data_IF_801288094903
#
_entry.id   IF_801288094903
#
_cell.length_a   1.000
_cell.length_b   1.000
_cell.length_c   1.000
_cell.angle_alpha   90.00
_cell.angle_beta   90.00
_cell.angle_gamma   90.00
#
_symmetry.space_group_name_H-M   'P 1'
#
loop_
_entity.id
_entity.type
_entity.pdbx_description
1 polymer ?
#
# COMPACT_ATOMS: atom_id res chain seq x y z
N UNK A 1 -80.33 -10.46 57.10
CA UNK A 1 -79.07 -9.42 56.55
C UNK A 1 -78.17 -9.94 57.59
N UNK A 2 -76.78 -10.76 56.85
CA UNK A 2 -75.50 -11.03 57.82
C UNK A 2 -74.97 -11.69 56.56
N UNK A 3 -73.80 -11.03 56.46
CA UNK A 3 -72.49 -10.72 55.67
C UNK A 3 -71.92 -12.16 55.42
N UNK A 4 -71.63 -12.55 54.09
CA UNK A 4 -70.63 -13.52 53.58
C UNK A 4 -69.26 -12.71 53.55
N UNK A 5 -68.07 -13.05 54.52
CA UNK A 5 -67.11 -12.12 53.90
C UNK A 5 -65.85 -13.59 54.11
N UNK A 6 -65.39 -13.24 52.81
CA UNK A 6 -64.44 -13.68 52.43
C UNK A 6 -63.07 -14.15 53.31
N UNK A 7 -63.06 -15.34 53.03
CA UNK A 7 -61.42 -16.10 53.35
C UNK A 7 -61.07 -16.98 52.26
N UNK A 8 -59.85 -16.52 51.56
CA UNK A 8 -59.17 -17.15 50.74
C UNK A 8 -57.94 -16.19 50.12
N UNK A 9 -57.62 -15.31 50.16
CA UNK A 9 -56.81 -14.40 49.97
C UNK A 9 -54.93 -14.96 50.26
N UNK A 10 -55.02 -15.01 51.22
CA UNK A 10 -53.14 -15.25 51.70
C UNK A 10 -52.68 -16.57 51.66
N UNK A 11 -53.75 -17.70 51.31
CA UNK A 11 -52.55 -18.80 50.91
C UNK A 11 -51.95 -18.81 49.31
N UNK A 12 -52.78 -18.44 48.79
CA UNK A 12 -52.27 -18.24 47.02
C UNK A 12 -51.26 -17.27 46.66
N UNK A 13 -51.02 -16.22 47.40
CA UNK A 13 -49.59 -15.53 47.91
C UNK A 13 -48.39 -16.13 48.10
N UNK A 14 -48.99 -17.08 49.24
CA UNK A 14 -47.55 -17.80 49.96
C UNK A 14 -47.14 -19.28 49.07
N UNK A 15 -48.41 -19.83 48.50
CA UNK A 15 -48.05 -20.92 47.72
C UNK A 15 -47.12 -20.21 46.63
N UNK A 16 -47.37 -19.18 45.72
CA UNK A 16 -46.62 -18.78 44.55
C UNK A 16 -45.40 -18.41 44.90
N UNK A 17 -44.96 -17.65 46.04
CA UNK A 17 -43.80 -17.21 46.23
C UNK A 17 -42.99 -18.53 46.67
N UNK A 18 -43.52 -19.84 47.14
CA UNK A 18 -42.48 -20.53 47.71
C UNK A 18 -42.51 -21.52 45.66
N UNK A 19 -43.19 -21.76 44.94
CA UNK A 19 -43.14 -22.20 43.84
C UNK A 19 -42.02 -21.22 43.25
N UNK A 20 -41.81 -19.79 43.10
CA UNK A 20 -41.31 -19.10 42.66
C UNK A 20 -39.44 -19.12 42.95
N UNK A 21 -39.53 -19.31 44.40
CA UNK A 21 -38.54 -19.29 45.06
C UNK A 21 -37.62 -20.56 44.93
N UNK A 22 -38.58 -22.05 44.50
CA UNK A 22 -38.05 -23.15 44.33
C UNK A 22 -37.31 -23.36 42.86
N UNK A 23 -38.66 -22.30 41.93
CA UNK A 23 -37.88 -22.33 40.63
C UNK A 23 -36.54 -21.75 40.22
N UNK A 24 -36.42 -20.39 41.26
CA UNK A 24 -35.21 -19.57 41.29
C UNK A 24 -33.93 -20.52 41.74
N UNK A 25 -34.06 -21.22 42.53
CA UNK A 25 -33.22 -22.02 43.39
C UNK A 25 -32.91 -23.10 42.27
N UNK A 26 -33.85 -23.85 41.69
CA UNK A 26 -33.70 -25.08 40.51
C UNK A 26 -33.10 -24.34 39.62
N UNK A 27 -32.86 -23.40 38.92
CA UNK A 27 -32.75 -22.43 37.43
C UNK A 27 -31.67 -21.79 38.25
N UNK A 28 -31.23 -21.29 39.03
CA UNK A 28 -29.68 -20.80 39.43
C UNK A 28 -28.67 -21.22 38.89
N UNK A 29 -28.27 -22.59 38.45
CA UNK A 29 -27.16 -23.74 38.49
C UNK A 29 -27.18 -23.38 36.71
N UNK A 30 -28.32 -23.25 36.22
CA UNK A 30 -28.64 -23.21 34.44
C UNK A 30 -28.28 -21.75 33.87
N UNK A 31 -28.64 -20.61 34.73
CA UNK A 31 -28.13 -19.36 34.64
C UNK A 31 -26.59 -19.04 34.81
N UNK A 32 -26.10 -19.54 35.54
CA UNK A 32 -24.37 -19.34 36.07
C UNK A 32 -23.60 -20.10 35.23
N UNK A 33 -24.16 -21.31 34.51
CA UNK A 33 -23.37 -22.01 33.48
C UNK A 33 -23.43 -21.20 32.24
N UNK A 34 -24.96 -20.77 31.85
CA UNK A 34 -25.13 -20.29 30.57
C UNK A 34 -24.22 -18.38 30.81
N UNK A 35 -23.87 -17.61 32.03
CA UNK A 35 -22.82 -16.63 32.01
C UNK A 35 -21.64 -17.51 32.07
N UNK A 36 -21.47 -18.30 32.63
CA UNK A 36 -19.71 -18.73 32.18
C UNK A 36 -19.31 -19.17 31.08
N UNK A 37 -20.78 -19.55 30.23
CA UNK A 37 -20.30 -19.73 28.71
C UNK A 37 -20.33 -18.38 27.74
N UNK A 38 -21.00 -16.90 28.03
CA UNK A 38 -20.69 -16.26 27.17
C UNK A 38 -19.74 -15.73 27.58
N UNK A 39 -19.05 -15.63 28.91
CA UNK A 39 -17.60 -15.14 29.26
C UNK A 39 -16.81 -15.58 28.89
N UNK A 40 -16.66 -16.86 28.53
CA UNK A 40 -15.99 -17.84 28.06
C UNK A 40 -15.68 -17.62 26.04
N UNK A 41 -16.48 -17.47 25.43
CA UNK A 41 -17.29 -16.80 24.22
C UNK A 41 -16.51 -15.39 23.80
N UNK A 42 -16.53 -14.13 24.92
CA UNK A 42 -15.85 -13.34 24.82
C UNK A 42 -14.95 -12.79 25.13
N UNK A 43 -13.65 -13.94 26.01
CA UNK A 43 -12.25 -14.08 26.08
C UNK A 43 -12.29 -14.84 25.15
N UNK A 44 -12.30 -15.33 24.77
CA UNK A 44 -11.66 -16.23 23.44
C UNK A 44 -11.89 -15.27 21.75
N UNK A 45 -12.77 -14.62 21.61
CA UNK A 45 -12.85 -13.42 20.66
C UNK A 45 -12.11 -12.28 21.08
N UNK A 46 -11.58 -11.55 22.36
CA UNK A 46 -10.71 -10.69 23.08
C UNK A 46 -9.71 -11.34 22.53
N UNK A 47 -9.22 -12.72 22.63
CA UNK A 47 -7.99 -13.25 22.54
C UNK A 47 -7.55 -13.07 21.62
N UNK A 48 -8.24 -13.63 20.51
CA UNK A 48 -8.33 -13.62 18.71
C UNK A 48 -8.17 -12.21 18.47
N UNK A 49 -8.76 -11.31 18.77
CA UNK A 49 -8.64 -10.56 18.15
C UNK A 49 -7.19 -10.02 18.20
N UNK A 50 -6.59 -9.84 19.59
CA UNK A 50 -5.66 -9.16 20.19
C UNK A 50 -4.21 -10.64 19.54
N UNK A 51 -4.47 -11.56 19.18
CA UNK A 51 -3.60 -12.29 18.17
C UNK A 51 -3.85 -11.93 17.18
N UNK A 52 -5.07 -11.69 16.35
CA UNK A 52 -4.82 -10.96 14.75
C UNK A 52 -4.30 -10.23 14.29
N UNK A 53 -4.27 -8.94 15.81
CA UNK A 53 -3.61 -7.66 15.54
C UNK A 53 -1.90 -8.10 15.97
N UNK A 54 -1.73 -9.14 16.80
CA UNK A 54 0.14 -9.32 16.73
C UNK A 54 0.87 -10.42 15.07
N UNK A 55 -0.67 -10.75 14.88
CA UNK A 55 -0.22 -11.55 13.47
C UNK A 55 0.44 -10.34 12.42
N UNK A 56 -0.86 -9.36 12.22
CA UNK A 56 -0.71 -9.08 10.98
C UNK A 56 0.54 -8.23 11.08
N UNK A 57 0.97 -8.02 12.56
CA UNK A 57 2.40 -7.32 12.99
C UNK A 57 3.57 -7.41 12.75
N UNK A 58 3.54 -9.03 12.77
CA UNK A 58 4.75 -10.10 12.73
C UNK A 58 4.52 -10.41 11.09
N UNK A 59 3.47 -10.79 10.34
CA UNK A 59 3.82 -11.17 9.08
C UNK A 59 3.94 -10.11 8.68
N UNK A 60 3.76 -8.89 8.92
CA UNK A 60 4.67 -7.22 8.09
C UNK A 60 6.22 -7.37 8.54
N UNK A 61 6.86 -7.57 9.97
CA UNK A 61 8.31 -7.92 9.91
C UNK A 61 8.74 -9.07 8.81
N UNK A 62 8.00 -10.11 9.25
CA UNK A 62 8.34 -11.49 8.53
C UNK A 62 8.60 -11.20 6.92
N UNK A 63 7.41 -9.96 6.66
CA UNK A 63 7.48 -10.05 5.08
C UNK A 63 8.77 -9.31 4.80
N UNK A 64 9.22 -8.28 5.48
CA UNK A 64 10.45 -7.30 4.90
C UNK A 64 11.35 -8.13 5.10
N UNK A 65 11.86 -9.08 6.42
CA UNK A 65 12.81 -9.79 6.53
C UNK A 65 12.96 -11.10 5.19
N UNK A 66 11.93 -11.48 4.53
CA UNK A 66 11.75 -12.24 3.26
C UNK A 66 12.13 -11.41 2.52
N UNK A 67 11.64 -10.00 2.36
CA UNK A 67 12.31 -9.30 0.91
C UNK A 67 13.47 -9.11 1.01
N UNK A 68 14.57 -8.59 2.32
CA UNK A 68 15.70 -8.28 2.53
C UNK A 68 16.39 -10.27 1.96
N UNK A 69 15.81 -10.75 2.78
CA UNK A 69 16.58 -12.54 2.02
C UNK A 69 16.70 -12.91 0.87
N UNK A 70 14.88 -12.07 -0.22
CA UNK A 70 15.30 -12.51 -0.90
C UNK A 70 15.93 -11.27 -2.14
N UNK A 71 16.22 -10.25 -1.57
CA UNK A 71 17.38 -9.13 -1.98
C UNK A 71 18.68 -10.02 -2.22
N UNK A 72 18.81 -10.62 -0.91
CA UNK A 72 20.40 -11.18 -0.78
C UNK A 72 20.81 -12.36 -1.94
N UNK A 73 19.36 -13.53 -1.69
CA UNK A 73 19.52 -14.60 -2.47
C UNK A 73 19.63 -14.34 -4.05
N UNK A 74 18.69 -13.29 -4.37
CA UNK A 74 19.21 -12.47 -5.83
C UNK A 74 20.22 -11.75 -6.07
N UNK A 75 21.07 -11.49 -5.01
CA UNK A 75 22.25 -10.77 -5.45
C UNK A 75 23.40 -12.31 -5.84
N UNK A 76 23.21 -13.45 -4.57
CA UNK A 76 23.76 -14.05 -4.73
C UNK A 76 23.91 -15.09 -5.93
N UNK A 77 22.68 -15.37 -6.15
CA UNK A 77 22.55 -16.01 -7.93
C UNK A 77 23.21 -15.44 -9.15
N UNK A 78 23.11 -14.31 -9.04
CA UNK A 78 24.07 -13.26 -9.94
C UNK A 78 25.00 -12.63 -9.99
N UNK A 79 26.14 -13.66 -8.89
CA UNK A 79 27.26 -13.24 -9.04
C UNK A 79 27.71 -11.96 -8.42
N UNK A 80 26.99 -11.55 -7.45
CA UNK A 80 27.47 -10.40 -6.90
C UNK A 80 27.81 -10.49 -5.66
N UNK A 81 28.81 -10.27 -5.36
CA UNK A 81 30.07 -10.94 -3.82
C UNK A 81 30.10 -9.83 -3.41
N UNK A 82 28.89 -8.99 -3.22
CA UNK A 82 28.86 -7.71 -2.33
C UNK A 82 28.39 -8.37 -0.57
N UNK A 83 28.35 -9.66 -0.86
CA UNK A 83 27.95 -10.55 0.71
C UNK A 83 29.22 -11.34 1.02
N UNK A 84 30.19 -11.39 0.67
CA UNK A 84 31.42 -11.48 1.02
C UNK A 84 32.01 -11.01 1.69
N UNK A 85 31.89 -11.16 3.03
CA UNK A 85 32.88 -10.72 3.62
C UNK A 85 33.79 -11.31 4.58
N UNK A 86 35.16 -11.10 4.47
CA UNK A 86 36.30 -11.93 4.12
C UNK A 86 37.80 -11.46 3.41
N UNK A 87 38.87 -12.33 3.55
CA UNK A 87 40.14 -11.89 2.87
C UNK A 87 39.81 -12.50 1.38
N UNK A 88 38.89 -13.77 0.95
CA UNK A 88 38.44 -13.94 -0.25
C UNK A 88 37.61 -12.86 -0.98
N UNK A 89 36.47 -12.15 -0.40
CA UNK A 89 36.24 -11.02 -1.26
C UNK A 89 36.72 -9.73 -1.37
N UNK A 90 37.81 -9.35 -0.42
CA UNK A 90 38.78 -8.59 -1.33
C UNK A 90 39.61 -9.11 -2.45
N UNK A 91 40.08 -10.14 -2.51
CA UNK A 91 40.63 -11.00 -3.75
C UNK A 91 39.44 -10.86 -5.03
N UNK A 92 38.62 -10.79 -4.45
CA UNK A 92 37.73 -10.87 -6.06
C UNK A 92 37.27 -9.65 -6.22
N UNK A 93 37.34 -7.90 -5.55
CA UNK A 93 37.02 -6.99 -5.84
C UNK A 93 38.62 -6.41 -6.55
N UNK A 94 39.16 -7.24 -5.87
CA UNK A 94 40.98 -6.69 -6.83
C UNK A 94 40.96 -7.24 -8.48
N UNK A 95 40.46 -8.67 -8.63
CA UNK A 95 40.19 -9.05 -9.52
C UNK A 95 39.49 -8.39 -10.82
N UNK A 96 38.45 -7.76 -10.35
CA UNK A 96 37.32 -7.07 -11.29
C UNK A 96 38.20 -6.12 -11.68
N UNK A 97 38.41 -5.58 -10.78
CA UNK A 97 39.55 -3.98 -11.48
C UNK A 97 40.53 -3.92 -12.37
N UNK A 98 40.98 -4.91 -12.55
CA UNK A 98 42.28 -5.36 -13.43
C UNK A 98 41.41 -5.75 -14.80
N UNK A 99 40.32 -6.07 -14.71
CA UNK A 99 39.33 -7.11 -15.95
C UNK A 99 39.01 -6.20 -16.74
N UNK A 100 38.95 -4.64 -17.13
CA UNK A 100 38.17 -3.53 -17.48
C UNK A 100 39.03 -2.87 -17.52
N UNK A 101 40.00 -2.24 -18.45
CA UNK A 101 41.03 -1.42 -19.44
C UNK A 101 40.00 -0.13 -19.49
N UNK A 102 39.97 0.23 -18.11
CA UNK A 102 38.98 1.84 -17.98
C UNK A 102 40.12 2.92 -18.74
N UNK A 103 39.71 3.34 -19.60
CA UNK A 103 39.93 4.82 -19.60
C UNK A 103 40.43 5.49 -18.56
N UNK A 104 41.41 6.48 -18.16
CA UNK A 104 41.80 7.30 -16.93
C UNK A 104 40.87 8.56 -16.58
N UNK A 105 39.72 8.45 -17.06
CA UNK A 105 39.04 9.39 -16.67
C UNK A 105 38.70 9.88 -15.11
N UNK A 106 39.14 11.36 -14.67
CA UNK A 106 39.38 11.81 -13.95
C UNK A 106 37.83 11.13 -12.98
N UNK A 107 37.91 11.46 -11.58
CA UNK A 107 36.47 11.67 -10.68
C UNK A 107 36.07 12.84 -10.56
N UNK A 108 34.76 12.56 -10.70
CA UNK A 108 33.35 13.40 -10.82
C UNK A 108 33.68 14.33 -9.24
N UNK A 109 33.29 15.29 -9.63
CA UNK A 109 33.00 15.95 -8.25
C UNK A 109 31.92 15.56 -7.41
N UNK A 110 31.55 15.16 -6.22
CA UNK A 110 29.96 14.78 -5.89
C UNK A 110 28.84 16.00 -5.74
N UNK A 111 29.75 17.51 -5.55
CA UNK A 111 29.25 18.56 -5.80
C UNK A 111 28.59 18.51 -7.19
N UNK A 112 29.00 18.46 -8.15
CA UNK A 112 28.63 18.72 -9.94
C UNK A 112 27.59 17.65 -9.87
N UNK A 113 27.37 16.34 -9.29
CA UNK A 113 26.48 15.43 -9.68
C UNK A 113 24.65 16.17 -9.16
N UNK A 114 24.03 16.00 -10.53
CA UNK A 114 22.59 16.33 -10.57
C UNK A 114 21.81 15.94 -8.96
N UNK A 115 20.84 16.47 -8.41
CA UNK A 115 20.37 16.07 -7.30
C UNK A 115 18.81 16.58 -7.47
N UNK A 116 17.91 16.04 -6.47
CA UNK A 116 16.54 16.16 -6.93
C UNK A 116 15.84 17.80 -6.48
N UNK A 117 15.23 18.34 -7.43
CA UNK A 117 15.21 19.99 -7.24
C UNK A 117 13.48 19.73 -6.58
N UNK A 118 13.59 20.59 -5.13
CA UNK A 118 12.33 20.87 -4.63
C UNK A 118 11.52 21.45 -5.10
N UNK A 119 11.95 22.80 -5.94
CA UNK A 119 11.44 24.20 -6.57
C UNK A 119 11.24 23.74 -8.19
N UNK A 120 10.00 24.13 -8.89
CA UNK A 120 9.71 24.16 -10.44
C UNK A 120 11.17 25.16 -10.58
N UNK A 121 11.78 26.11 -10.16
CA UNK A 121 12.90 27.39 -10.18
C UNK A 121 14.28 26.30 -10.37
N UNK A 122 14.34 25.90 -9.67
CA UNK A 122 15.22 24.41 -9.50
C UNK A 122 15.61 23.17 -10.39
N UNK A 123 14.10 23.20 -10.59
CA UNK A 123 13.86 21.80 -11.55
C UNK A 123 14.46 22.44 -12.98
N UNK A 124 13.75 23.87 -13.23
CA UNK A 124 14.39 24.32 -14.37
C UNK A 124 15.69 24.81 -14.57
N UNK A 125 16.21 24.84 -13.72
CA UNK A 125 17.82 25.13 -13.72
C UNK A 125 18.48 23.92 -14.02
N UNK A 126 18.25 22.39 -13.43
CA UNK A 126 18.09 21.18 -13.50
C UNK A 126 18.30 21.07 -14.88
N UNK A 127 17.52 21.30 -15.76
CA UNK A 127 17.38 20.47 -16.91
C UNK A 127 17.98 21.52 -17.93
N UNK A 128 18.24 22.99 -17.42
CA UNK A 128 19.04 23.67 -18.15
C UNK A 128 20.68 23.67 -18.60
N UNK A 129 21.42 23.02 -17.54
CA UNK A 129 22.49 23.37 -17.03
C UNK A 129 22.90 21.57 -17.14
N UNK A 130 22.26 20.67 -16.98
CA UNK A 130 22.38 19.40 -17.55
C UNK A 130 23.35 18.65 -16.68
N UNK A 131 23.70 18.98 -15.35
CA UNK A 131 24.64 18.22 -14.79
C UNK A 131 24.76 16.66 -15.32
N UNK A 132 25.60 16.00 -14.72
CA UNK A 132 25.70 14.24 -14.67
C UNK A 132 24.93 13.73 -13.73
N UNK A 133 23.97 12.85 -14.63
CA UNK A 133 22.83 12.12 -13.94
C UNK A 133 21.46 13.19 -13.47
N UNK A 134 21.49 13.95 -14.67
CA UNK A 134 19.96 15.24 -14.48
C UNK A 134 19.03 14.43 -15.28
N UNK A 135 19.06 13.85 -15.60
CA UNK A 135 18.01 12.93 -15.87
C UNK A 135 17.02 11.92 -14.70
N UNK A 136 18.09 11.57 -14.57
CA UNK A 136 17.31 10.46 -12.90
C UNK A 136 16.78 11.99 -12.20
N UNK A 137 17.64 12.61 -11.64
CA UNK A 137 17.35 13.72 -10.90
C UNK A 137 15.77 14.76 -11.06
N UNK A 138 16.03 14.93 -12.69
CA UNK A 138 14.48 15.58 -13.42
C UNK A 138 13.35 14.94 -13.15
N UNK A 139 13.37 13.83 -13.03
CA UNK A 139 11.79 12.63 -13.06
C UNK A 139 12.19 12.60 -12.01
N UNK A 140 12.48 12.25 -10.90
CA UNK A 140 12.80 12.39 -9.32
C UNK A 140 11.56 13.76 -8.50
N UNK A 141 12.20 14.85 -9.26
CA UNK A 141 11.72 16.01 -9.07
C UNK A 141 10.28 16.28 -9.31
N UNK A 142 10.39 16.29 -10.71
CA UNK A 142 8.31 16.00 -10.90
C UNK A 142 7.95 15.06 -9.80
N UNK A 143 8.39 13.68 -9.71
CA UNK A 143 7.75 13.27 -9.14
C UNK A 143 7.22 13.57 -7.45
N UNK A 144 8.34 14.20 -6.77
CA UNK A 144 8.52 14.88 -5.61
C UNK A 144 7.00 15.89 -5.27
N UNK A 145 7.77 16.83 -6.58
CA UNK A 145 7.04 18.17 -6.80
C UNK A 145 5.21 18.00 -6.50
N UNK A 146 5.08 16.86 -7.88
CA UNK A 146 3.15 16.20 -8.11
C UNK A 146 2.71 15.44 -6.97
N UNK A 147 3.80 14.62 -6.30
CA UNK A 147 2.69 14.46 -4.78
C UNK A 147 2.47 15.09 -4.04
N UNK A 148 3.50 16.20 -3.55
CA UNK A 148 3.24 17.55 -2.74
C UNK A 148 2.10 17.75 -2.42
N UNK A 149 1.75 18.36 -3.31
CA UNK A 149 -0.28 19.11 -3.43
C UNK A 149 -1.22 17.68 -2.85
N UNK A 150 -0.84 16.49 -3.06
CA UNK A 150 -1.47 15.34 -3.16
C UNK A 150 -1.45 14.99 -1.82
N UNK A 151 -0.44 15.06 -0.78
CA UNK A 151 0.18 14.87 0.07
C UNK A 151 -1.41 14.74 1.60
N UNK A 152 -1.99 15.58 1.44
CA UNK A 152 -3.36 16.22 2.34
C UNK A 152 -4.33 14.76 2.09
N UNK A 153 -4.80 14.96 0.80
CA UNK A 153 -5.56 13.61 0.36
C UNK A 153 -4.91 12.59 0.34
N UNK A 154 -4.02 12.57 0.42
CA UNK A 154 -3.49 10.59 0.43
C UNK A 154 -3.39 10.12 1.80
N UNK A 155 -3.10 11.14 2.30
CA UNK A 155 -3.13 10.85 4.51
C UNK A 155 -4.57 10.85 4.95
N UNK A 156 -6.13 11.58 4.11
CA UNK A 156 -7.20 11.58 4.63
C UNK A 156 -7.48 10.23 4.24
N UNK A 157 -7.31 9.58 2.76
CA UNK A 157 -7.27 8.10 2.57
C UNK A 157 -6.81 7.28 3.17
N UNK A 158 -5.13 7.16 3.65
CA UNK A 158 -4.72 6.21 4.46
C UNK A 158 -5.34 6.01 5.80
N UNK A 159 -5.86 7.26 6.04
CA UNK A 159 -6.36 7.39 7.80
C UNK A 159 -8.14 7.00 7.52
N UNK A 160 -7.97 6.95 5.97
CA UNK A 160 -9.63 5.96 5.80
C UNK A 160 -10.51 7.66 6.55
N UNK A 161 -10.50 8.37 6.25
CA UNK A 161 -10.96 10.22 6.46
C UNK A 161 -11.70 10.13 5.23
N UNK A 162 -12.78 10.52 4.82
CA UNK A 162 -13.68 10.72 3.69
C UNK A 162 -14.72 12.11 4.15
N UNK A 163 -15.26 12.96 3.81
CA UNK A 163 -16.15 13.51 3.94
C UNK A 163 -17.52 13.06 2.54
N UNK A 164 -18.29 12.74 2.94
CA UNK A 164 -19.34 11.44 2.31
C UNK A 164 -20.04 12.69 1.04
N UNK A 165 -19.04 12.83 -0.03
CA UNK A 165 -19.43 13.18 -1.36
C UNK A 165 -20.23 12.65 -2.20
N UNK A 166 -19.72 11.53 -2.25
CA UNK A 166 -19.92 10.43 -2.85
C UNK A 166 -21.79 9.91 -3.12
N UNK A 167 -21.88 8.87 -3.81
CA UNK A 167 -23.10 8.26 -4.41
C UNK A 167 -23.77 7.59 -3.35
N UNK A 168 -24.91 7.71 -2.46
CA UNK A 168 -25.84 7.48 -2.24
C UNK A 168 -26.33 6.17 -2.71
N UNK A 169 -26.07 4.37 -1.89
CA UNK A 169 -26.21 3.25 -2.56
C UNK A 169 -27.28 2.94 -2.03
N UNK A 170 -28.82 2.98 -2.24
CA UNK A 170 -29.78 2.37 -1.71
C UNK A 170 -29.82 0.83 -1.64
N UNK A 171 -29.49 0.01 -2.51
CA UNK A 171 -29.54 -1.30 -2.73
C UNK A 171 -28.52 -2.01 -2.96
N UNK A 172 -28.38 -3.24 -2.58
CA UNK A 172 -27.42 -4.41 -2.95
C UNK A 172 -26.72 -4.46 -4.28
N UNK A 173 -27.90 -4.23 -5.43
CA UNK A 173 -27.83 -4.52 -6.90
C UNK A 173 -26.71 -3.16 -7.50
N UNK A 174 -27.23 -1.84 -6.39
CA UNK A 174 -26.70 -0.61 -6.40
C UNK A 174 -25.23 -0.49 -6.19
N UNK A 175 -24.96 -1.54 -4.86
CA UNK A 175 -23.56 -1.52 -4.21
C UNK A 175 -22.72 -2.33 -5.08
N UNK A 176 -22.99 -3.47 -5.58
CA UNK A 176 -22.85 -4.43 -6.57
C UNK A 176 -21.82 -3.99 -7.97
N UNK A 177 -23.19 -3.04 -8.82
CA UNK A 177 -22.38 -2.51 -9.79
C UNK A 177 -21.36 -1.51 -9.47
N UNK A 178 -21.58 -0.84 -8.52
CA UNK A 178 -20.58 0.35 -7.98
C UNK A 178 -19.18 -0.25 -7.95
N UNK A 179 -19.04 -1.67 -6.81
CA UNK A 179 -17.88 -2.14 -6.45
C UNK A 179 -17.54 -2.58 -8.17
N UNK A 180 -18.38 -3.73 -8.80
CA UNK A 180 -17.84 -3.70 -10.18
C UNK A 180 -17.07 -2.94 -10.81
N UNK A 181 -17.81 -1.86 -11.31
CA UNK A 181 -17.29 -0.24 -12.13
C UNK A 181 -15.80 -0.15 -11.40
N UNK A 182 -15.52 0.54 -9.80
CA UNK A 182 -14.55 0.73 -9.30
C UNK A 182 -13.66 -0.42 -9.96
N UNK A 183 -14.14 -2.04 -9.39
CA UNK A 183 -12.71 -2.46 -9.34
C UNK A 183 -12.16 -2.61 -11.19
N UNK A 184 -13.14 -2.83 -12.20
CA UNK A 184 -13.04 -2.36 -13.74
C UNK A 184 -12.32 -1.63 -13.86
N UNK A 185 -12.52 -0.07 -13.64
CA UNK A 185 -11.46 1.32 -13.36
C UNK A 185 -9.86 1.13 -13.04
N UNK A 186 -9.79 0.64 -11.82
CA UNK A 186 -8.99 -0.02 -11.31
C UNK A 186 -7.76 -1.00 -11.60
N UNK A 187 -8.22 -1.84 -12.77
CA UNK A 187 -7.65 -3.03 -13.23
C UNK A 187 -7.19 -1.94 -14.78
N UNK A 188 -8.06 -1.19 -15.45
CA UNK A 188 -8.01 -0.43 -16.58
C UNK A 188 -6.53 0.52 -16.07
N UNK A 189 -6.49 0.96 -14.79
CA UNK A 189 -5.70 1.86 -14.91
C UNK A 189 -4.31 1.07 -14.47
N UNK A 190 -4.30 0.17 -13.64
CA UNK A 190 -3.07 -0.90 -13.86
C UNK A 190 -2.63 -0.96 -15.28
N UNK A 191 -2.94 -1.91 -15.86
CA UNK A 191 -2.97 -2.19 -17.32
C UNK A 191 -2.34 -0.88 -18.17
N UNK A 192 -2.77 0.28 -17.98
CA UNK A 192 -2.49 1.59 -18.45
C UNK A 192 -1.50 1.72 -18.02
N UNK A 193 -0.94 1.37 -17.00
CA UNK A 193 0.39 2.19 -16.37
C UNK A 193 1.36 1.09 -16.83
N UNK A 194 1.10 -0.07 -16.76
CA UNK A 194 1.63 -1.02 -17.44
C UNK A 194 2.40 -0.70 -18.83
N UNK A 195 0.98 -0.64 -19.32
CA UNK A 195 1.00 -0.52 -21.41
C UNK A 195 2.03 0.91 -21.32
N UNK A 196 1.88 1.58 -20.61
CA UNK A 196 3.08 2.91 -20.41
C UNK A 196 4.13 2.64 -20.10
N UNK A 197 4.30 2.07 -18.96
CA UNK A 197 6.31 1.84 -18.66
C UNK A 197 6.89 0.81 -19.47
N UNK A 198 5.75 0.12 -20.07
CA UNK A 198 6.57 -0.89 -21.08
C UNK A 198 6.71 -0.36 -22.84
N UNK A 199 6.25 0.91 -22.60
CA UNK A 199 6.15 1.91 -23.78
C UNK A 199 7.80 2.24 -24.40
N UNK A 200 8.04 2.11 -25.80
CA UNK A 200 9.99 2.75 -26.14
C UNK A 200 9.84 4.01 -25.99
N UNK A 201 9.23 4.90 -25.94
CA UNK A 201 9.24 5.82 -25.53
C UNK A 201 9.44 6.29 -23.90
N UNK A 202 9.21 5.37 -23.20
CA UNK A 202 9.60 5.70 -21.63
C UNK A 202 10.53 4.54 -21.78
N UNK A 203 11.37 3.87 -21.96
CA UNK A 203 11.98 3.28 -22.34
C UNK A 203 13.49 3.99 -22.93
N UNK A 204 13.43 4.64 -24.00
CA UNK A 204 14.10 5.76 -24.44
C UNK A 204 14.46 6.69 -23.67
N UNK A 205 13.38 7.31 -22.69
CA UNK A 205 13.83 8.28 -21.66
C UNK A 205 14.70 7.71 -20.85
N UNK A 206 15.71 6.63 -20.43
CA UNK A 206 16.53 6.01 -19.65
C UNK A 206 17.05 5.14 -20.35
N UNK A 207 17.30 5.17 -21.77
CA UNK A 207 18.38 3.70 -22.17
C UNK A 207 19.73 4.73 -22.50
N UNK A 208 20.50 3.63 -21.76
CA UNK A 208 22.02 3.66 -21.53
C UNK A 208 22.72 3.80 -23.17
N UNK A 209 22.23 3.82 -24.53
CA UNK A 209 23.30 3.35 -25.55
C UNK A 209 24.39 4.20 -25.84
N UNK A 210 25.03 4.62 -24.86
CA UNK A 210 26.45 5.59 -24.94
C UNK A 210 26.25 6.78 -25.28
N UNK A 211 25.25 7.34 -25.34
CA UNK A 211 24.85 8.66 -25.61
C UNK A 211 25.16 9.40 -24.73
N UNK A 212 25.89 10.75 -24.77
CA UNK A 212 25.71 12.10 -24.27
C UNK A 212 24.38 12.47 -23.72
N UNK A 213 24.75 12.28 -22.19
CA UNK A 213 23.33 13.28 -21.49
C UNK A 213 22.88 14.15 -22.24
N UNK A 214 23.72 15.38 -22.31
CA UNK A 214 23.29 16.53 -23.22
C UNK A 214 22.31 16.62 -24.64
N UNK A 215 21.84 15.30 -25.21
CA UNK A 215 21.25 15.04 -26.34
C UNK A 215 19.62 14.22 -26.37
N UNK A 216 19.80 14.05 -24.82
CA UNK A 216 18.22 13.65 -24.25
C UNK A 216 17.34 14.89 -24.26
N UNK A 217 16.53 14.70 -24.83
CA UNK A 217 15.36 15.72 -24.78
C UNK A 217 14.71 16.03 -23.29
N UNK A 218 15.15 16.82 -22.68
CA UNK A 218 14.25 17.22 -20.98
C UNK A 218 13.05 17.14 -21.18
N UNK A 219 12.22 17.75 -22.19
CA UNK A 219 10.98 17.60 -22.46
C UNK A 219 10.09 16.30 -21.81
N UNK A 220 10.88 15.55 -23.15
CA UNK A 220 10.55 14.47 -22.81
C UNK A 220 10.49 13.44 -21.85
N UNK A 221 11.64 13.32 -20.56
CA UNK A 221 11.65 13.19 -19.45
C UNK A 221 10.67 13.36 -17.95
N UNK A 222 10.60 14.87 -18.52
CA UNK A 222 9.47 15.76 -17.86
C UNK A 222 8.35 15.23 -17.97
N UNK A 223 7.52 15.38 -19.19
CA UNK A 223 6.35 14.38 -19.98
C UNK A 223 5.85 13.19 -19.32
N UNK A 224 6.92 12.34 -19.16
CA UNK A 224 6.85 10.87 -19.10
C UNK A 224 6.82 10.91 -17.52
N UNK A 225 7.36 11.53 -16.20
CA UNK A 225 7.23 11.51 -15.05
C UNK A 225 5.79 12.49 -14.97
N UNK A 226 5.29 13.28 -15.48
CA UNK A 226 3.90 13.92 -15.26
C UNK A 226 2.85 12.98 -15.71
N UNK A 227 3.40 12.10 -16.59
CA UNK A 227 2.44 11.11 -17.16
C UNK A 227 2.21 10.33 -16.43
N UNK A 228 2.97 9.72 -15.47
CA UNK A 228 3.38 8.84 -14.12
C UNK A 228 2.49 9.23 -13.18
N UNK A 229 2.53 10.52 -13.08
CA UNK A 229 1.75 11.30 -11.51
C UNK A 229 0.34 11.64 -12.12
N UNK A 230 0.28 11.79 -13.38
CA UNK A 230 -1.29 11.72 -13.34
C UNK A 230 -2.11 10.32 -13.18
N UNK A 231 -1.35 8.99 -13.30
CA UNK A 231 -1.75 7.91 -12.83
C UNK A 231 -2.16 7.77 -11.28
N UNK A 232 -1.11 8.16 -10.73
CA UNK A 232 -1.21 7.99 -9.01
C UNK A 232 -2.70 9.29 -8.66
N UNK A 233 -2.54 10.10 -9.29
CA UNK A 233 -3.82 11.19 -8.99
C UNK A 233 -4.84 10.36 -9.06
N UNK A 234 -5.25 9.73 -10.95
CA UNK A 234 -6.12 8.61 -10.89
C UNK A 234 -6.93 7.45 -9.93
N UNK A 235 -5.33 6.79 -9.50
CA UNK A 235 -6.06 5.83 -8.47
C UNK A 235 -6.08 6.88 -7.20
N UNK A 236 -6.15 7.76 -6.81
CA UNK A 236 -6.26 8.62 -5.62
C UNK A 236 -7.70 9.06 -5.44
N UNK A 237 -8.21 9.40 -6.54
CA UNK A 237 -9.54 9.75 -7.21
C UNK A 237 -10.34 8.28 -7.10
N UNK A 238 -9.77 7.10 -7.93
CA UNK A 238 -10.82 6.01 -7.32
C UNK A 238 -10.96 5.60 -5.93
N UNK A 239 -9.89 5.32 -5.09
CA UNK A 239 -10.33 5.65 -3.64
C UNK A 239 -10.76 6.21 -3.22
N UNK A 240 -10.90 7.77 -3.74
CA UNK A 240 -12.00 8.79 -3.16
C UNK A 240 -13.03 8.05 -3.41
N UNK A 241 -13.59 7.64 -4.41
CA UNK A 241 -15.11 7.90 -4.33
C UNK A 241 -15.29 6.15 -3.89
N UNK A 242 -14.69 5.41 -3.69
CA UNK A 242 -15.11 4.17 -2.76
C UNK A 242 -15.44 4.91 -1.36
N UNK A 243 -14.24 5.57 -0.36
CA UNK A 243 -14.73 5.84 0.81
C UNK A 243 -15.66 7.03 0.61
N UNK A 244 -16.23 7.96 -0.42
CA UNK A 244 -17.12 8.61 -0.07
C UNK A 244 -18.44 7.87 -0.51
N UNK A 245 -18.51 6.99 -0.88
CA UNK A 245 -19.75 6.65 -1.37
C UNK A 245 -20.36 5.76 -0.09
N UNK A 246 -21.65 6.11 0.13
CA UNK A 246 -23.06 5.80 1.23
C UNK A 246 -23.55 4.19 1.26
N UNK A 247 -23.49 4.00 1.93
CA UNK A 247 -24.37 2.62 1.85
C UNK A 247 -25.24 2.61 3.05
N UNK A 248 -26.40 1.83 3.19
CA UNK A 248 -26.66 0.85 4.05
C UNK A 248 -25.83 0.10 5.47
N UNK A 249 -25.87 -0.36 6.28
CA UNK A 249 -25.32 -1.23 6.97
C UNK A 249 -24.53 -2.48 6.64
N UNK A 250 -25.61 -3.31 6.06
CA UNK A 250 -25.64 -4.46 5.50
C UNK A 250 -24.32 -4.53 4.12
N UNK A 251 -23.98 -3.45 3.53
CA UNK A 251 -23.26 -2.91 2.46
C UNK A 251 -21.78 -2.48 3.13
N UNK A 252 -21.92 -2.17 3.50
CA UNK A 252 -20.93 -0.58 4.05
C UNK A 252 -19.31 -2.15 4.41
N UNK A 253 -19.53 -2.75 4.40
CA UNK A 253 -18.22 -4.08 4.39
C UNK A 253 -17.35 -4.34 2.95
N UNK A 254 -18.26 -4.11 1.96
CA UNK A 254 -18.04 -4.32 0.84
C UNK A 254 -17.01 -3.02 0.46
N UNK A 255 -18.09 -1.89 0.33
CA UNK A 255 -17.62 -0.74 0.21
C UNK A 255 -15.97 -0.51 1.21
N UNK A 256 -16.09 -0.88 2.12
CA UNK A 256 -14.63 -0.80 3.28
C UNK A 256 -13.77 -1.72 2.48
N UNK A 257 -14.03 -3.01 1.77
CA UNK A 257 -13.19 -3.53 1.09
C UNK A 257 -12.66 -3.29 0.23
N UNK A 258 -13.18 -2.88 -0.97
CA UNK A 258 -13.41 -1.74 -2.03
C UNK A 258 -12.14 -0.76 -2.26
N UNK A 259 -12.68 0.32 -1.22
CA UNK A 259 -11.88 1.42 -1.11
C UNK A 259 -9.80 0.73 -0.13
N UNK A 260 -10.20 -0.44 0.64
CA UNK A 260 -8.88 -1.02 1.10
C UNK A 260 -8.21 -1.42 -0.42
N UNK A 261 -8.98 -1.49 -1.35
CA UNK A 261 -7.92 -2.62 -2.59
C UNK A 261 -7.47 -1.41 -3.62
N UNK A 262 -8.58 -0.10 -3.44
CA UNK A 262 -7.95 1.03 -4.15
C UNK A 262 -6.85 1.86 -3.56
N UNK A 263 -6.12 1.52 -2.23
CA UNK A 263 -5.55 2.13 -1.25
C UNK A 263 -3.82 1.29 -1.74
N UNK A 264 -4.07 0.24 -2.38
CA UNK A 264 -3.41 -0.57 -2.47
C UNK A 264 -1.89 -0.34 -3.43
N UNK A 265 -2.10 0.66 -4.98
CA UNK A 265 -1.60 1.22 -5.78
C UNK A 265 -0.83 2.62 -4.85
N UNK A 266 -1.85 3.34 -4.30
CA UNK A 266 -0.88 4.19 -3.45
C UNK A 266 -0.37 3.79 -2.93
N UNK A 267 -0.03 3.11 -2.09
CA UNK A 267 0.75 2.83 -0.90
C UNK A 267 2.21 2.61 -1.54
N UNK A 268 2.09 1.54 -3.44
CA UNK A 268 2.90 1.15 -4.15
C UNK A 268 3.47 2.74 -4.24
N UNK A 269 2.63 3.52 -5.61
CA UNK A 269 3.30 4.59 -5.31
C UNK A 269 4.45 5.37 -4.75
N UNK A 270 3.92 5.01 -3.59
CA UNK A 270 4.05 6.13 -2.37
C UNK A 270 5.77 5.35 -1.81
N UNK A 271 6.22 3.75 -2.35
CA UNK A 271 7.21 3.23 -2.16
C UNK A 271 8.12 3.35 -3.08
N UNK A 272 7.40 3.35 -4.66
CA UNK A 272 8.59 3.43 -5.30
C UNK A 272 9.41 4.59 -5.35
N UNK A 273 8.12 6.24 -5.41
CA UNK A 273 9.09 7.47 -5.22
C UNK A 273 10.19 7.32 -4.28
N UNK A 274 9.84 6.95 -2.90
CA UNK A 274 10.97 7.26 -1.69
C UNK A 274 11.77 6.61 -1.87
N UNK A 275 11.93 5.08 -2.47
CA UNK A 275 12.88 4.41 -2.64
C UNK A 275 13.63 5.17 -4.14
N UNK A 276 13.00 5.14 -4.87
CA UNK A 276 13.68 5.88 -6.74
C UNK A 276 14.41 7.52 -6.17
N UNK A 277 13.98 8.13 -5.07
CA UNK A 277 14.58 9.55 -4.44
C UNK A 277 15.75 9.21 -3.92
N UNK A 278 15.66 8.35 -2.78
CA UNK A 278 16.77 7.82 -2.50
C UNK A 278 17.64 7.13 -2.81
N UNK A 279 17.89 6.62 -3.77
CA UNK A 279 18.72 5.93 -4.84
C UNK A 279 19.28 6.82 -6.01
N UNK A 280 18.33 8.24 -6.05
CA UNK A 280 18.62 9.28 -6.43
C UNK A 280 19.67 10.32 -5.98
N UNK A 281 20.02 10.40 -4.64
CA UNK A 281 20.80 10.79 -3.52
C UNK A 281 21.61 9.65 -3.37
N UNK A 282 21.88 8.70 -3.51
CA UNK A 282 23.02 7.61 -3.78
C UNK A 282 24.53 8.39 -4.55
N UNK A 283 23.49 8.57 -5.95
CA UNK A 283 24.07 8.51 -6.99
C UNK A 283 25.26 9.66 -6.97
N UNK A 284 25.64 10.72 -6.11
CA UNK A 284 26.65 11.46 -6.30
C UNK A 284 27.65 10.88 -5.37
N UNK A 285 27.70 10.15 -4.54
CA UNK A 285 28.53 9.19 -3.48
C UNK A 285 29.15 7.84 -4.67
N UNK A 286 28.15 7.37 -4.95
CA UNK A 286 28.37 6.37 -6.37
C UNK A 286 28.96 6.89 -7.62
N UNK A 287 29.13 8.14 -7.91
CA UNK A 287 29.90 8.53 -8.83
C UNK A 287 31.51 8.89 -8.43
N UNK A 288 31.41 9.41 -7.37
CA UNK A 288 32.87 9.68 -6.37
C UNK A 288 33.97 8.51 -6.44
N UNK A 289 33.22 7.33 -6.65
CA UNK A 289 33.89 5.88 -6.90
C UNK A 289 34.11 5.61 -8.20
N UNK A 290 33.08 5.59 -8.57
CA UNK A 290 32.72 4.87 -9.90
C UNK A 290 33.79 5.06 -10.98
N UNK A 291 34.16 3.93 -11.59
CA UNK A 291 35.10 3.97 -12.88
C UNK A 291 34.31 3.22 -14.06
N UNK A 292 33.66 3.88 -15.29
CA UNK A 292 33.36 3.20 -16.13
C UNK A 292 31.96 3.36 -15.46
N UNK A 293 30.51 2.29 -16.12
CA UNK A 293 29.49 2.63 -15.93
C UNK A 293 28.92 1.54 -14.96
N UNK A 294 28.48 2.08 -14.21
CA UNK A 294 28.39 1.28 -13.08
C UNK A 294 26.47 1.14 -13.17
N UNK A 295 26.48 -0.51 -13.25
CA UNK A 295 25.07 -1.17 -13.02
C UNK A 295 24.12 -1.15 -11.24
N UNK A 296 23.36 -0.18 -11.48
CA UNK A 296 22.66 -0.09 -10.11
C UNK A 296 21.34 -0.63 -10.27
N UNK A 297 20.56 -1.77 -9.10
CA UNK A 297 19.40 -2.64 -9.22
C UNK A 297 18.42 -1.31 -9.10
N UNK A 298 17.39 -1.99 -10.70
CA UNK A 298 16.25 -0.76 -11.38
C UNK A 298 15.21 -0.82 -10.06
N UNK A 299 14.47 0.57 -9.44
CA UNK A 299 13.90 0.63 -8.80
C UNK A 299 12.22 0.53 -9.66
N UNK A 300 11.56 -0.62 -9.33
CA UNK A 300 10.47 -0.70 -9.66
C UNK A 300 9.52 -0.53 -8.90
N UNK A 301 8.33 -0.11 -9.88
CA UNK A 301 6.92 0.69 -9.50
C UNK A 301 6.12 -1.17 -9.88
N UNK A 302 6.11 -1.77 -8.27
CA UNK A 302 5.38 -3.21 -8.19
C UNK A 302 3.66 -2.64 -7.37
N UNK A 303 2.61 -3.41 -8.54
CA UNK A 303 1.46 -3.21 -7.53
C UNK A 303 1.53 -4.43 -6.92
N UNK A 304 1.56 -4.67 -5.59
CA UNK A 304 1.11 -5.50 -4.49
C UNK A 304 0.22 -5.55 -4.20
N UNK A 305 -1.07 -6.20 -4.96
CA UNK A 305 -2.49 -6.85 -4.86
C UNK A 305 -2.50 -7.84 -4.36
N UNK A 306 -3.54 -7.98 -3.39
CA UNK A 306 -3.88 -9.17 -2.08
C UNK A 306 -5.23 -10.03 -2.99
N UNK A 307 -4.94 -10.78 -4.30
CA UNK A 307 -5.68 -11.64 -4.37
C UNK A 307 -7.02 -12.16 -3.50
N UNK A 308 -6.76 -12.30 -2.23
CA UNK A 308 -7.50 -12.82 -1.04
C UNK A 308 -8.61 -12.11 -1.38
N UNK A 309 -8.41 -10.49 -1.10
CA UNK A 309 -9.26 -9.43 -1.13
C UNK A 309 -9.74 -9.07 -2.01
N UNK A 310 -9.29 -9.65 -3.27
CA UNK A 310 -10.15 -9.47 -4.79
C UNK A 310 -11.24 -10.68 -4.43
N UNK A 311 -10.84 -11.72 -4.06
CA UNK A 311 -12.03 -12.85 -4.43
C UNK A 311 -12.36 -12.93 -3.80
N UNK A 312 -12.58 -12.19 -2.35
CA UNK A 312 -13.72 -11.38 -1.23
C UNK A 312 -14.42 -10.42 -1.79
N UNK A 313 -14.01 -9.44 -2.31
CA UNK A 313 -14.91 -8.54 -3.04
C UNK A 313 -15.90 -9.00 -4.17
N UNK A 314 -15.42 -10.12 -5.20
CA UNK A 314 -15.96 -10.21 -6.19
C UNK A 314 -16.96 -11.23 -5.71
N UNK A 315 -16.67 -12.30 -4.59
CA UNK A 315 -17.67 -13.39 -3.95
C UNK A 315 -18.81 -12.38 -3.52
N UNK A 316 -18.87 -11.26 -2.66
CA UNK A 316 -19.59 -10.16 -2.42
C UNK A 316 -20.31 -9.47 -3.22
N UNK A 317 -19.77 -9.01 -4.25
CA UNK A 317 -20.33 -8.33 -5.24
C UNK A 317 -21.66 -9.20 -6.15
N UNK A 318 -21.16 -10.49 -6.26
CA UNK A 318 -22.05 -11.42 -6.94
C UNK A 318 -23.30 -11.82 -6.37
N UNK A 319 -22.88 -11.88 -5.40
CA UNK A 319 -24.16 -12.19 -4.20
C UNK A 319 -25.05 -10.96 -4.29
N UNK A 320 -24.49 -9.80 -4.26
CA UNK A 320 -25.70 -8.49 -3.75
C UNK A 320 -26.42 -8.52 -5.43
N UNK A 321 -25.46 -8.57 -6.61
CA UNK A 321 -26.45 -8.53 -8.04
C UNK A 321 -27.12 -9.33 -8.78
N UNK A 322 -27.41 -10.68 -7.63
CA UNK A 322 -28.33 -11.36 -7.46
C UNK A 322 -29.34 -11.48 -6.82
N UNK A 323 -29.65 -10.23 -6.18
CA UNK A 323 -31.29 -10.04 -5.23
C UNK A 323 -31.31 -8.62 -6.22
#
# INVERSE_FOLDING_TARGET
>A
MGDRRSGGAGFGSVFAALVLLGLVVEYFWWIVAGAAVVASVVAVVAVSRRMHERSLAAAERDAEVAQRAEQQHRWTLRGDSRGVYGPDGATAMESLAVADGAADDPPVDPSEVATVASTPADLQRLVTEKPPCWRWAAFASVLVQRRRPLMARLRDSALGFMTATGPHLCSGRAVGHFVVDRMDDMMRLAEEVESFLSAPAFAATFDYRGEDESVVDADAVLQVANRLMDYHDRFLGVSEMCRGATTSGPYADVIRDCARLADMPLQSYGAFIDEFVERVGEMPEMMRHARGTVKADPVILDFDIDDRLIDRIVRRAKALSAY
#
